data_IF_486961255272
#
_entry.id   IF_486961255272
#
_cell.length_a   1.000
_cell.length_b   1.000
_cell.length_c   1.000
_cell.angle_alpha   90.00
_cell.angle_beta   90.00
_cell.angle_gamma   90.00
#
_symmetry.space_group_name_H-M   'P 1'
#
loop_
_entity.id
_entity.type
_entity.pdbx_description
1 polymer ?
#
# COMPACT_ATOMS: atom_id res chain seq x y z
N UNK A 1 11.35 24.67 5.62
CA UNK A 1 10.15 24.57 5.28
C UNK A 1 10.02 22.92 4.09
N UNK A 2 9.55 22.15 4.53
CA UNK A 2 9.37 20.71 3.78
C UNK A 2 8.44 20.83 3.06
N UNK A 3 8.79 21.25 1.83
CA UNK A 3 7.60 20.89 1.09
C UNK A 3 7.19 19.50 0.86
N UNK A 4 5.76 19.34 0.91
CA UNK A 4 5.06 18.68 1.01
C UNK A 4 4.75 17.67 -0.27
N UNK A 5 5.04 16.40 -0.65
CA UNK A 5 5.23 15.79 -2.07
C UNK A 5 3.62 15.83 -2.43
N UNK A 6 3.00 15.61 -2.86
CA UNK A 6 2.34 15.38 -3.56
C UNK A 6 2.31 13.98 -4.07
N UNK A 7 1.62 13.17 -3.38
CA UNK A 7 1.50 11.30 -3.51
C UNK A 7 1.16 11.43 -5.28
N UNK A 8 1.42 9.93 -5.76
CA UNK A 8 1.27 9.36 -6.93
C UNK A 8 0.21 8.38 -6.36
N UNK A 9 -0.77 8.68 -6.92
CA UNK A 9 -2.29 7.96 -6.67
C UNK A 9 -2.36 6.35 -7.47
N UNK A 10 -2.13 5.46 -7.36
CA UNK A 10 -2.31 3.85 -7.93
C UNK A 10 -3.62 3.78 -7.45
N UNK A 11 -4.43 3.03 -8.06
CA UNK A 11 -5.43 2.38 -8.23
C UNK A 11 -5.25 1.08 -8.74
N UNK A 12 -5.80 -0.07 -7.82
CA UNK A 12 -5.91 -1.04 -7.92
C UNK A 12 -7.04 -1.83 -7.74
N UNK A 13 -7.62 -3.35 -8.58
CA UNK A 13 -8.59 -3.92 -8.52
C UNK A 13 -8.33 -5.44 -8.07
N UNK A 14 -9.23 -6.15 -7.10
CA UNK A 14 -8.69 -7.70 -6.91
C UNK A 14 -9.05 -8.40 -7.64
N UNK A 15 -8.58 -9.22 -8.17
CA UNK A 15 -8.23 -10.25 -8.46
C UNK A 15 -8.08 -11.60 -8.38
N UNK A 16 -8.74 -12.83 -9.01
CA UNK A 16 -9.44 -13.54 -8.64
C UNK A 16 -9.92 -13.88 -6.91
N UNK A 17 -10.19 -13.15 -6.69
CA UNK A 17 -11.81 -13.30 -5.52
C UNK A 17 -12.06 -14.56 -5.12
N UNK A 18 -11.84 -14.86 -4.15
CA UNK A 18 -12.61 -15.91 -3.13
C UNK A 18 -11.54 -17.28 -3.43
N UNK A 19 -10.08 -17.20 -4.39
CA UNK A 19 -9.52 -18.32 -4.19
C UNK A 19 -8.20 -18.40 -3.28
N UNK A 20 -8.37 -17.41 -2.53
CA UNK A 20 -6.94 -17.60 -1.38
C UNK A 20 -7.94 -16.78 -0.05
N UNK A 21 -7.72 -17.65 0.91
CA UNK A 21 -8.10 -17.34 2.35
C UNK A 21 -7.41 -16.33 3.11
N UNK A 22 -6.10 -16.20 2.69
CA UNK A 22 -5.28 -15.10 3.42
C UNK A 22 -4.13 -14.20 2.83
N UNK A 23 -4.56 -14.17 1.24
CA UNK A 23 -4.09 -13.02 0.79
C UNK A 23 -4.94 -12.80 -0.75
N UNK A 24 -4.60 -11.47 -0.96
CA UNK A 24 -5.36 -11.06 -2.08
C UNK A 24 -4.39 -11.08 -2.77
N UNK A 25 -4.76 -11.06 -3.84
CA UNK A 25 -3.91 -10.29 -5.20
C UNK A 25 -4.81 -8.73 -5.91
N UNK A 26 -3.96 -8.13 -6.31
CA UNK A 26 -4.40 -6.73 -6.31
C UNK A 26 -3.49 -6.60 -8.05
N UNK A 27 -4.63 -6.21 -9.35
CA UNK A 27 -3.77 -5.75 -10.50
C UNK A 27 -4.13 -4.35 -10.69
N UNK A 28 -2.97 -3.14 -11.14
CA UNK A 28 -2.99 -1.97 -11.54
C UNK A 28 -4.24 -1.97 -12.91
N UNK A 29 -5.61 -0.86 -12.37
CA UNK A 29 -5.90 -0.28 -13.06
C UNK A 29 -5.79 0.98 -13.57
N UNK A 30 -5.33 2.08 -12.43
CA UNK A 30 -4.99 3.41 -13.16
C UNK A 30 -3.65 4.12 -12.02
N UNK A 31 -3.06 4.67 -12.92
CA UNK A 31 -2.26 5.44 -11.98
C UNK A 31 -2.41 7.18 -12.44
N UNK A 32 -2.28 8.02 -11.00
CA UNK A 32 -2.60 9.39 -11.28
C UNK A 32 -1.57 10.45 -12.22
N UNK A 33 -0.57 9.75 -12.56
CA UNK A 33 0.74 10.28 -12.67
C UNK A 33 1.87 9.43 -13.63
N UNK A 34 2.21 9.83 -14.43
CA UNK A 34 3.08 9.35 -16.06
C UNK A 34 4.12 8.31 -14.74
N UNK A 35 4.15 7.94 -13.47
CA UNK A 35 4.89 7.43 -12.66
C UNK A 35 5.17 5.95 -12.66
N UNK A 36 5.97 5.12 -12.62
CA UNK A 36 6.07 4.03 -12.88
C UNK A 36 5.47 3.25 -11.46
N UNK A 37 4.59 2.24 -11.57
CA UNK A 37 3.54 1.91 -9.91
C UNK A 37 4.78 0.46 -9.69
N UNK A 38 4.73 0.44 -8.26
CA UNK A 38 5.86 -0.32 -7.71
C UNK A 38 5.50 -1.63 -8.07
N UNK A 39 4.83 -2.06 -8.69
CA UNK A 39 4.14 -3.25 -9.52
C UNK A 39 2.60 -2.95 -10.53
N UNK A 40 2.94 -4.09 -11.23
CA UNK A 40 1.40 -4.48 -12.34
C UNK A 40 0.50 -4.64 -11.16
N UNK A 41 1.08 -6.37 -10.41
CA UNK A 41 0.23 -7.07 -9.15
C UNK A 41 1.12 -6.91 -8.40
N UNK A 42 -0.02 -6.64 -7.31
CA UNK A 42 0.25 -6.50 -5.90
C UNK A 42 -0.25 -8.01 -4.99
N UNK A 43 0.74 -8.24 -3.98
CA UNK A 43 -0.14 -9.31 -3.43
C UNK A 43 -0.13 -9.16 -1.96
N UNK A 44 -1.20 -8.90 -1.35
CA UNK A 44 -1.47 -8.64 0.12
C UNK A 44 -1.46 -9.99 0.94
N UNK A 45 -0.85 -10.31 1.81
CA UNK A 45 -1.29 -11.47 2.73
C UNK A 45 -1.34 -11.23 4.06
N UNK A 46 -2.19 -11.33 4.93
CA UNK A 46 -2.28 -11.55 6.19
C UNK A 46 -1.16 -12.01 6.95
N UNK A 47 -0.86 -11.13 8.03
CA UNK A 47 0.56 -11.42 8.81
C UNK A 47 0.19 -12.67 9.97
N UNK A 48 1.11 -13.53 10.13
CA UNK A 48 0.68 -14.95 10.35
C UNK A 48 1.72 -14.81 12.03
N UNK A 49 1.96 -13.90 12.73
CA UNK A 49 2.83 -13.24 13.97
C UNK A 49 3.96 -13.85 13.29
N UNK A 50 4.93 -14.33 12.40
CA UNK A 50 6.22 -14.25 12.02
C UNK A 50 7.22 -13.45 12.34
N UNK A 51 6.98 -12.15 12.62
CA UNK A 51 7.90 -11.15 12.65
C UNK A 51 7.51 -10.14 14.07
N UNK A 52 8.48 -9.80 14.34
CA UNK A 52 8.61 -8.81 15.77
C UNK A 52 7.74 -7.84 16.03
N UNK A 53 8.28 -7.01 14.74
CA UNK A 53 7.36 -5.81 14.43
C UNK A 53 5.78 -5.97 14.35
N UNK A 54 5.27 -7.08 14.26
CA UNK A 54 3.65 -7.53 13.99
C UNK A 54 2.92 -6.10 12.87
N UNK A 55 3.41 -6.94 11.87
CA UNK A 55 2.24 -5.83 10.93
C UNK A 55 1.47 -6.83 10.78
N UNK A 56 -0.15 -5.79 10.41
CA UNK A 56 -1.56 -6.29 10.04
C UNK A 56 -1.60 -7.38 8.46
N UNK A 57 -0.43 -6.76 7.82
CA UNK A 57 -0.32 -7.61 6.51
C UNK A 57 1.33 -7.47 5.77
N UNK A 58 1.57 -7.96 4.66
CA UNK A 58 2.61 -8.38 4.20
C UNK A 58 2.37 -7.55 3.14
N UNK A 59 3.19 -6.64 2.08
CA UNK A 59 3.13 -6.68 0.67
C UNK A 59 4.01 -7.61 0.09
N UNK A 60 3.75 -7.74 -1.10
CA UNK A 60 4.51 -8.58 -2.25
C UNK A 60 4.14 -8.10 -3.48
N UNK A 61 5.99 -8.04 -4.29
CA UNK A 61 5.55 -7.47 -5.54
C UNK A 61 5.92 -8.54 -6.90
N UNK A 62 5.42 -8.41 -7.96
CA UNK A 62 5.55 -9.22 -8.79
C UNK A 62 6.81 -9.24 -9.16
N UNK A 63 8.40 -9.97 -9.80
CA UNK A 63 8.87 -9.97 -10.39
C UNK A 63 9.31 -10.82 -11.16
N UNK A 64 9.09 -10.52 -12.68
CA UNK A 64 9.22 -11.39 -13.81
C UNK A 64 7.95 -12.29 -13.51
N UNK A 65 8.00 -13.73 -13.13
CA UNK A 65 7.14 -14.59 -13.12
C UNK A 65 7.24 -14.93 -11.87
N UNK A 66 7.55 -14.69 -10.63
CA UNK A 66 7.69 -15.04 -9.03
C UNK A 66 7.28 -13.72 -8.63
N UNK A 67 6.59 -14.04 -7.23
CA UNK A 67 6.33 -13.15 -6.18
C UNK A 67 7.89 -12.95 -5.54
N UNK A 68 8.43 -11.59 -5.21
CA UNK A 68 9.09 -11.15 -4.23
C UNK A 68 9.16 -11.99 -3.11
N UNK A 69 10.10 -11.75 -2.28
CA UNK A 69 10.06 -11.23 -0.76
C UNK A 69 9.28 -10.43 -0.30
N UNK A 70 8.94 -10.39 0.95
CA UNK A 70 8.01 -9.24 1.55
C UNK A 70 8.65 -7.78 1.49
N UNK A 71 8.22 -7.12 0.52
CA UNK A 71 9.09 -6.08 0.73
C UNK A 71 8.53 -4.81 1.29
N UNK A 72 7.76 -4.74 2.35
CA UNK A 72 7.16 -4.21 3.53
C UNK A 72 6.20 -4.67 4.21
N UNK A 73 5.61 -4.39 5.78
CA UNK A 73 5.18 -4.90 6.36
C UNK A 73 3.91 -3.45 6.38
N UNK A 74 2.48 -3.66 6.84
CA UNK A 74 1.73 -2.37 6.51
C UNK A 74 1.05 -2.52 7.86
N UNK A 75 0.99 -1.34 8.09
CA UNK A 75 0.58 -1.19 10.14
C UNK A 75 -0.40 -0.72 9.50
N UNK A 76 -1.53 -0.62 10.88
CA UNK A 76 -2.60 -0.26 11.14
C UNK A 76 -2.35 1.10 11.21
N UNK A 77 -3.16 2.60 10.97
CA UNK A 77 -3.27 3.49 11.41
C UNK A 77 -4.93 3.86 11.82
N UNK A 78 -4.78 5.44 12.91
CA UNK A 78 -6.03 5.57 13.55
C UNK A 78 -7.49 5.56 12.56
N UNK A 79 -7.47 5.49 11.31
CA UNK A 79 -8.26 5.05 10.23
C UNK A 79 -8.50 3.58 9.58
N UNK A 80 -9.86 3.44 9.94
CA UNK A 80 -9.89 1.84 9.13
C UNK A 80 -10.22 1.94 7.55
N UNK A 81 -9.44 0.33 7.32
CA UNK A 81 -9.12 0.44 5.99
C UNK A 81 -8.18 0.85 5.36
N UNK A 82 -6.82 1.89 6.53
CA UNK A 82 -5.78 2.76 5.96
C UNK A 82 -5.08 2.29 6.46
N UNK A 83 -3.91 1.90 5.80
CA UNK A 83 -2.25 1.18 6.45
C UNK A 83 -1.57 2.01 5.83
N UNK A 84 -0.52 1.75 6.77
CA UNK A 84 1.10 2.84 6.17
C UNK A 84 2.03 1.70 5.89
N UNK A 85 2.78 1.26 5.24
CA UNK A 85 3.80 0.75 4.67
C UNK A 85 5.21 1.62 4.34
N UNK A 86 6.71 1.25 4.34
CA UNK A 86 7.52 2.03 3.61
C UNK A 86 7.95 1.48 2.62
N UNK A 87 8.75 1.78 1.56
CA UNK A 87 9.56 1.43 0.39
C UNK A 87 11.01 1.91 0.39
N UNK A 88 11.52 1.08 -0.19
CA UNK A 88 13.01 1.54 -0.37
C UNK A 88 13.76 1.75 0.90
N UNK A 89 14.12 1.59 2.25
CA UNK A 89 14.71 1.31 2.85
C UNK A 89 14.17 2.47 4.15
N UNK A 90 12.70 2.98 3.98
CA UNK A 90 12.26 4.12 4.53
C UNK A 90 12.51 5.70 3.90
N UNK A 91 12.70 5.22 2.36
CA UNK A 91 12.47 6.65 1.82
C UNK A 91 11.72 7.14 1.06
N UNK A 92 10.92 6.06 0.87
CA UNK A 92 9.06 6.66 0.16
C UNK A 92 8.31 5.51 1.43
N UNK A 93 7.13 6.77 1.56
CA UNK A 93 5.98 6.74 2.62
C UNK A 93 5.02 6.28 1.64
N UNK A 94 4.35 4.82 1.53
CA UNK A 94 3.49 4.12 1.02
C UNK A 94 1.96 4.08 1.72
N UNK A 95 0.86 4.97 1.73
CA UNK A 95 -0.43 4.19 2.05
C UNK A 95 -1.76 3.48 1.44
N UNK A 96 -1.84 2.29 2.21
CA UNK A 96 -2.42 1.77 1.54
C UNK A 96 -4.23 1.94 1.98
N UNK A 97 -5.09 2.30 0.69
CA UNK A 97 -6.78 2.48 1.58
C UNK A 97 -7.56 1.82 0.88
N UNK A 98 -8.00 0.48 1.49
CA UNK A 98 -8.49 -0.12 0.77
C UNK A 98 -10.53 0.19 1.10
N UNK A 99 -11.29 -0.21 0.10
CA UNK A 99 -12.77 -0.05 0.28
C UNK A 99 -13.22 -0.53 0.98
N UNK A 100 -14.72 -0.32 1.84
CA UNK A 100 -15.54 -1.39 2.57
C UNK A 100 -15.35 -2.60 2.05
N UNK A 101 -15.78 -2.90 1.04
CA UNK A 101 -15.46 -4.53 0.58
C UNK A 101 -14.77 -5.04 0.08
N UNK A 102 -13.34 -4.32 0.34
CA UNK A 102 -11.65 -4.73 0.17
C UNK A 102 -11.97 -5.55 -0.93
N UNK A 103 -12.08 -4.97 -2.04
CA UNK A 103 -12.30 -5.30 -3.40
C UNK A 103 -11.43 -4.07 -4.33
N UNK A 104 -11.24 -2.88 -3.54
CA UNK A 104 -10.03 -2.01 -4.69
C UNK A 104 -9.47 -1.60 -3.34
N UNK A 105 -8.08 -1.18 -3.70
CA UNK A 105 -7.06 -0.39 -3.51
C UNK A 105 -6.08 0.68 -3.84
N UNK A 106 -6.64 1.61 -3.34
CA UNK A 106 -5.49 2.66 -3.44
C UNK A 106 -4.83 2.69 -2.90
N UNK A 107 -3.36 3.28 -3.43
CA UNK A 107 -1.95 3.23 -2.85
C UNK A 107 -1.74 4.73 -3.38
N UNK A 108 -1.31 5.45 -2.40
CA UNK A 108 -1.02 7.03 -2.15
C UNK A 108 0.59 6.85 -1.89
N UNK A 109 1.41 7.05 -2.80
CA UNK A 109 3.12 6.91 -3.21
C UNK A 109 3.55 7.81 -3.19
N UNK A 110 4.50 8.38 -1.77
CA UNK A 110 4.92 9.42 -1.46
C UNK A 110 6.76 9.54 -1.47
N UNK A 111 7.27 9.53 -2.93
CA UNK A 111 8.24 9.84 -3.51
C UNK A 111 9.02 10.14 -2.39
N UNK A 112 10.28 10.11 -2.68
CA UNK A 112 11.76 10.76 -1.18
C UNK A 112 11.36 11.43 -0.06
N UNK A 113 9.62 10.76 0.26
CA UNK A 113 9.27 11.12 1.41
C UNK A 113 8.88 10.49 2.78
N UNK A 114 9.28 10.19 3.91
CA UNK A 114 8.76 9.67 4.96
C UNK A 114 8.82 10.34 6.06
N UNK A 115 7.56 10.07 6.83
CA UNK A 115 7.27 10.70 8.13
C UNK A 115 6.85 9.03 9.32
N UNK A 116 6.85 9.26 10.73
CA UNK A 116 6.37 8.80 11.33
C UNK A 116 4.75 9.20 11.43
N UNK A 117 5.02 10.54 11.86
CA UNK A 117 3.79 11.43 12.16
C UNK A 117 2.90 11.61 10.51
N UNK A 118 1.83 10.63 10.91
CA UNK A 118 0.88 10.38 9.87
C UNK A 118 0.03 11.82 9.61
N UNK A 119 -0.21 12.93 10.59
CA UNK A 119 -1.58 13.56 11.07
C UNK A 119 -1.67 14.30 9.58
N UNK A 120 -0.85 14.88 9.06
CA UNK A 120 -0.42 15.94 7.40
C UNK A 120 -0.65 14.95 6.50
N UNK A 121 -0.44 13.58 6.35
CA UNK A 121 -0.91 12.57 5.42
C UNK A 121 -1.82 12.33 5.10
N UNK A 122 -2.45 11.54 6.52
CA UNK A 122 -4.12 10.73 6.54
C UNK A 122 -5.20 12.40 6.50
N UNK A 123 -4.85 13.78 6.75
CA UNK A 123 -5.40 14.86 6.39
C UNK A 123 -5.95 15.18 5.21
N UNK A 124 -5.05 14.44 4.18
CA UNK A 124 -5.19 14.65 2.53
C UNK A 124 -5.75 14.04 1.97
N UNK A 125 -5.82 12.82 2.03
CA UNK A 125 -6.36 11.20 2.30
C UNK A 125 -7.77 11.19 2.74
N UNK A 126 -7.94 11.66 3.46
CA UNK A 126 -9.64 12.48 3.84
C UNK A 126 -10.24 13.16 3.20
N UNK A 127 -9.33 14.17 2.90
CA UNK A 127 -10.03 14.91 2.45
C UNK A 127 -11.29 14.93 0.88
N UNK A 128 -10.44 14.18 0.71
CA UNK A 128 -11.24 13.42 -0.65
C UNK A 128 -12.79 12.63 -0.61
N UNK A 129 -13.39 12.52 0.47
CA UNK A 129 -14.18 11.83 1.25
C UNK A 129 -15.78 12.92 0.86
#
# INVERSE_FOLDING_TARGET
>A
MATQSKPTIHFYKEVNKGKFKSVKHFELAEVTKYEPPLSKLLNISKNRNCALSMPEFWLKIRQGNKWSKCITGLFNTDFKNIYKGDVNKRTHLVIFKFNDKVDTLTVYHFKNYFTTDLSKVLSLINKEG
#
